data_IF_246171269137
#
_entry.id   IF_246171269137
#
_cell.length_a   1.000
_cell.length_b   1.000
_cell.length_c   1.000
_cell.angle_alpha   90.00
_cell.angle_beta   90.00
_cell.angle_gamma   90.00
#
_symmetry.space_group_name_H-M   'P 1'
#
loop_
_entity.id
_entity.type
_entity.pdbx_description
1 polymer ?
#
# COMPACT_ATOMS: atom_id res chain seq x y z
N UNK A 1 -24.27 -0.05 9.44
CA UNK A 1 -23.08 -0.92 9.01
C UNK A 1 -23.33 -2.03 8.15
N UNK A 2 -23.72 -2.24 6.98
CA UNK A 2 -24.52 -2.90 6.58
C UNK A 2 -23.56 -4.22 5.93
N UNK A 3 -22.20 -4.56 5.92
CA UNK A 3 -21.15 -5.64 5.57
C UNK A 3 -20.70 -5.46 6.96
N UNK A 4 -20.96 -4.87 7.61
CA UNK A 4 -20.12 -5.56 9.49
C UNK A 4 -21.71 -6.43 9.94
N UNK A 5 -22.74 -6.46 9.11
CA UNK A 5 -23.91 -6.78 10.07
C UNK A 5 -24.03 -8.31 8.82
N UNK A 6 -23.46 -8.26 7.48
CA UNK A 6 -23.24 -9.23 6.93
C UNK A 6 -22.16 -10.22 7.21
N UNK A 7 -21.37 -9.76 7.59
CA UNK A 7 -19.86 -10.51 8.48
C UNK A 7 -19.77 -11.11 9.41
N UNK A 8 -21.04 -10.30 10.31
CA UNK A 8 -21.40 -10.67 12.01
C UNK A 8 -22.19 -12.19 11.78
N UNK A 9 -23.31 -11.35 10.93
CA UNK A 9 -24.47 -12.77 9.92
C UNK A 9 -23.86 -14.37 9.41
N UNK A 10 -22.30 -14.29 8.90
CA UNK A 10 -21.82 -14.97 8.07
C UNK A 10 -20.62 -15.78 9.02
N UNK A 11 -20.90 -16.02 10.40
CA UNK A 11 -19.47 -16.96 11.13
C UNK A 11 -18.58 -15.76 11.16
N UNK A 12 -18.41 -14.80 11.05
CA UNK A 12 -17.09 -13.96 11.26
C UNK A 12 -16.47 -13.84 10.13
N UNK A 13 -16.51 -14.44 8.93
CA UNK A 13 -16.14 -14.17 7.89
C UNK A 13 -16.70 -13.35 6.57
N UNK A 14 -15.67 -12.48 5.99
CA UNK A 14 -16.35 -11.54 5.29
C UNK A 14 -16.80 -12.37 3.79
N UNK A 15 -18.37 -12.14 3.93
CA UNK A 15 -18.93 -12.86 2.53
C UNK A 15 -18.35 -11.84 1.48
N UNK A 16 -18.49 -12.34 0.41
CA UNK A 16 -17.94 -11.53 -1.15
C UNK A 16 -19.11 -11.56 -1.95
N UNK A 17 -19.94 -11.34 -1.10
CA UNK A 17 -21.61 -10.82 -2.30
C UNK A 17 -22.63 -11.10 -1.41
N UNK A 18 -23.52 -10.18 -1.93
CA UNK A 18 -25.41 -9.92 -1.54
C UNK A 18 -26.10 -9.69 -2.81
N UNK A 19 -27.10 -9.96 -2.99
CA UNK A 19 -27.77 -9.82 -4.02
C UNK A 19 -28.46 -8.71 -3.59
N UNK A 20 -29.44 -8.72 -4.60
CA UNK A 20 -30.52 -7.12 -4.83
C UNK A 20 -31.29 -7.01 -3.40
N UNK A 21 -31.42 -7.79 -2.42
CA UNK A 21 -32.19 -7.93 -1.26
C UNK A 21 -31.33 -7.77 0.37
N UNK A 22 -29.97 -7.47 -0.46
CA UNK A 22 -28.97 -7.40 0.83
C UNK A 22 -28.34 -8.66 1.40
N UNK A 23 -29.13 -10.16 0.57
CA UNK A 23 -29.11 -11.00 1.64
C UNK A 23 -27.93 -11.97 0.99
N UNK A 24 -26.62 -12.39 1.82
CA UNK A 24 -25.68 -12.95 1.14
C UNK A 24 -25.86 -14.28 0.50
N UNK A 25 -25.20 -14.52 -0.43
CA UNK A 25 -25.61 -15.85 -1.22
C UNK A 25 -26.86 -15.97 -2.46
N UNK A 26 -27.71 -15.04 -2.28
CA UNK A 26 -28.93 -14.88 -2.86
C UNK A 26 -28.91 -15.18 -4.52
N UNK A 27 -27.86 -14.70 -5.19
CA UNK A 27 -27.88 -15.14 -6.24
C UNK A 27 -26.96 -16.15 -6.75
N UNK A 28 -26.30 -16.54 -5.28
CA UNK A 28 -25.20 -17.52 -5.42
C UNK A 28 -24.92 -19.10 -4.99
N UNK A 29 -26.86 -19.14 -4.70
CA UNK A 29 -27.21 -20.58 -4.44
C UNK A 29 -26.87 -20.80 -2.78
N UNK A 30 -26.92 -19.79 -2.21
CA UNK A 30 -26.75 -19.97 -1.09
C UNK A 30 -24.90 -19.39 -0.44
N UNK A 31 -24.16 -19.58 -1.13
CA UNK A 31 -23.08 -19.79 -1.12
C UNK A 31 -22.48 -17.92 -1.02
N UNK A 32 -21.87 -17.76 0.64
CA UNK A 32 -21.11 -16.46 1.01
C UNK A 32 -19.93 -16.54 0.10
N UNK A 33 -19.15 -17.03 -0.74
CA UNK A 33 -18.26 -16.45 -1.32
C UNK A 33 -18.60 -16.97 -3.51
N UNK A 34 -18.09 -16.68 -4.08
CA UNK A 34 -18.46 -16.95 -5.52
C UNK A 34 -18.41 -15.72 -6.21
N UNK A 35 -18.27 -14.51 -5.76
CA UNK A 35 -18.49 -13.34 -7.15
C UNK A 35 -16.78 -13.16 -7.40
N UNK A 36 -17.21 -12.29 -8.42
CA UNK A 36 -16.06 -11.48 -9.23
C UNK A 36 -15.01 -10.75 -8.13
N UNK A 37 -13.98 -11.31 -8.31
CA UNK A 37 -12.93 -10.34 -7.08
C UNK A 37 -13.10 -10.81 -5.65
N UNK A 38 -13.80 -11.89 -5.60
CA UNK A 38 -14.35 -12.32 -4.58
C UNK A 38 -12.92 -13.82 -4.02
N UNK A 39 -13.53 -14.42 -3.43
CA UNK A 39 -12.87 -15.73 -2.74
C UNK A 39 -12.74 -16.48 -3.97
N UNK A 40 -12.97 -16.74 -5.09
CA UNK A 40 -12.57 -17.64 -6.09
C UNK A 40 -11.84 -17.12 -7.13
N UNK A 41 -11.95 -15.37 -7.45
CA UNK A 41 -11.32 -15.03 -8.59
C UNK A 41 -9.81 -14.63 -8.21
N UNK A 42 -9.39 -14.38 -8.97
CA UNK A 42 -7.58 -13.71 -8.96
C UNK A 42 -7.77 -12.63 -8.20
N UNK A 43 -6.40 -12.98 -7.21
CA UNK A 43 -6.20 -12.12 -5.47
C UNK A 43 -7.00 -12.68 -4.31
N UNK A 44 -8.09 -13.17 -4.80
CA UNK A 44 -9.07 -13.52 -3.23
C UNK A 44 -9.03 -12.66 -1.59
N UNK A 45 -8.94 -13.34 -0.78
CA UNK A 45 -8.69 -12.26 -0.12
C UNK A 45 -7.55 -10.88 0.28
N UNK A 46 -6.51 -11.01 -0.65
CA UNK A 46 -5.96 -9.87 -0.66
C UNK A 46 -6.86 -8.65 -0.78
N UNK A 47 -7.76 -8.70 -1.89
CA UNK A 47 -8.57 -7.53 -2.23
C UNK A 47 -9.63 -7.66 -1.16
N UNK A 48 -10.24 -8.74 -0.83
CA UNK A 48 -11.38 -8.70 0.41
C UNK A 48 -10.69 -7.63 1.49
N UNK A 49 -9.51 -8.17 1.98
CA UNK A 49 -8.92 -7.35 2.93
C UNK A 49 -8.57 -5.55 2.82
N UNK A 50 -7.89 -5.86 1.72
CA UNK A 50 -7.89 -4.19 1.18
C UNK A 50 -8.88 -3.63 1.39
N UNK A 51 -10.04 -3.97 0.94
CA UNK A 51 -11.88 -3.43 0.91
C UNK A 51 -11.67 -3.13 2.37
N UNK A 52 -11.83 -4.41 3.28
CA UNK A 52 -12.17 -4.17 4.96
C UNK A 52 -10.94 -2.67 5.53
N UNK A 53 -9.97 -2.63 5.47
CA UNK A 53 -9.03 -2.25 5.97
C UNK A 53 -9.60 -0.73 5.04
N UNK A 54 -9.91 -0.33 3.70
CA UNK A 54 -10.23 0.85 3.62
C UNK A 54 -11.85 1.48 4.13
N UNK A 55 -12.78 0.43 3.81
CA UNK A 55 -14.10 0.51 5.23
C UNK A 55 -13.64 1.20 6.18
N UNK A 56 -12.89 0.52 7.05
CA UNK A 56 -12.80 0.51 8.34
C UNK A 56 -11.56 2.09 8.77
N UNK A 57 -10.71 2.34 7.89
CA UNK A 57 -10.08 3.64 8.06
C UNK A 57 -11.09 4.69 7.07
N UNK A 58 -12.09 4.72 6.59
CA UNK A 58 -12.59 5.55 6.15
C UNK A 58 -14.15 5.84 7.48
N UNK A 59 -14.46 4.66 8.53
CA UNK A 59 -14.76 4.90 9.31
C UNK A 59 -14.09 5.55 10.48
N UNK A 60 -13.02 5.09 10.60
CA UNK A 60 -11.76 5.34 11.71
C UNK A 60 -11.74 7.09 11.34
N UNK A 61 -11.45 7.77 10.46
CA UNK A 61 -11.24 9.17 9.87
C UNK A 61 -12.74 9.87 9.97
N UNK A 62 -13.68 9.42 9.71
CA UNK A 62 -14.82 10.32 10.16
C UNK A 62 -15.50 10.24 11.33
N UNK A 63 -15.07 8.90 12.15
CA UNK A 63 -15.66 9.16 13.60
C UNK A 63 -14.39 9.34 14.75
N UNK A 64 -13.74 8.70 14.06
CA UNK A 64 -12.46 8.58 15.30
C UNK A 64 -12.35 7.07 16.10
N UNK A 65 -13.87 6.14 15.78
CA UNK A 65 -13.68 5.04 16.77
C UNK A 65 -12.94 3.83 16.72
N UNK A 66 -11.93 4.14 17.73
CA UNK A 66 -10.90 3.28 17.99
C UNK A 66 -10.73 1.62 17.31
N UNK A 67 -12.26 1.04 17.43
CA UNK A 67 -12.60 -0.02 17.05
C UNK A 67 -12.74 -0.61 15.38
N UNK A 68 -12.68 0.45 14.43
CA UNK A 68 -13.01 0.56 12.97
C UNK A 68 -12.36 -0.63 12.01
N UNK A 69 -11.23 -1.24 12.95
CA UNK A 69 -10.53 -2.01 11.85
C UNK A 69 -10.90 -3.52 12.87
N UNK A 70 -11.11 -3.63 13.80
CA UNK A 70 -11.54 -4.59 14.34
C UNK A 70 -11.81 -6.31 13.88
N UNK A 71 -12.70 -5.75 12.61
CA UNK A 71 -13.17 -6.57 11.63
C UNK A 71 -12.38 -7.50 10.70
N UNK A 72 -11.32 -6.42 10.92
CA UNK A 72 -9.57 -6.90 9.64
C UNK A 72 -9.30 -8.14 11.21
N UNK A 73 -8.82 -7.20 12.04
CA UNK A 73 -7.59 -8.25 12.76
C UNK A 73 -8.33 -10.00 13.23
N UNK A 74 -9.93 -9.75 13.48
CA UNK A 74 -10.93 -11.36 13.57
C UNK A 74 -10.50 -11.86 12.25
N UNK A 75 -10.62 -10.80 11.29
CA UNK A 75 -10.81 -12.00 9.74
C UNK A 75 -9.29 -13.21 10.08
N UNK A 76 -8.11 -11.88 9.79
CA UNK A 76 -6.64 -12.62 9.82
C UNK A 76 -6.93 -13.78 10.94
N UNK A 77 -7.29 -13.33 12.22
CA UNK A 77 -7.53 -14.70 13.26
C UNK A 77 -8.12 -15.66 12.79
N UNK A 78 -9.35 -15.16 12.20
CA UNK A 78 -9.87 -16.32 11.46
C UNK A 78 -9.32 -17.54 10.42
N UNK A 79 -8.29 -16.72 9.54
CA UNK A 79 -8.05 -17.42 8.91
C UNK A 79 -6.56 -18.47 8.71
N UNK A 80 -6.28 -17.26 10.36
CA UNK A 80 -4.80 -18.08 10.82
C UNK A 80 -5.03 -19.52 11.41
N UNK A 81 -6.24 -19.60 11.57
CA UNK A 81 -6.84 -21.40 11.87
C UNK A 81 -6.91 -22.66 10.83
N UNK A 82 -6.45 -21.88 9.99
CA UNK A 82 -6.43 -22.66 8.73
C UNK A 82 -4.37 -22.56 8.55
N UNK A 83 -4.08 -21.75 8.91
CA UNK A 83 -2.31 -21.49 8.50
C UNK A 83 -1.53 -22.39 7.90
N UNK A 84 -0.53 -22.67 7.57
CA UNK A 84 0.62 -23.86 6.97
C UNK A 84 1.57 -23.22 7.24
N UNK A 85 2.20 -23.74 7.44
CA UNK A 85 3.87 -23.05 8.02
C UNK A 85 4.97 -24.05 6.95
N UNK A 86 5.48 -23.03 6.44
CA UNK A 86 6.90 -24.03 5.79
C UNK A 86 7.64 -24.29 6.48
N UNK A 87 8.63 -25.23 5.59
CA UNK A 87 10.22 -25.45 6.54
C UNK A 87 11.17 -24.13 6.93
N UNK A 88 11.38 -23.21 6.46
CA UNK A 88 11.63 -21.59 6.79
C UNK A 88 10.97 -21.24 7.73
N UNK A 89 9.86 -21.60 8.46
CA UNK A 89 9.15 -20.57 9.74
C UNK A 89 7.97 -19.72 8.48
N UNK A 90 8.20 -19.93 7.35
CA UNK A 90 7.21 -18.47 6.99
C UNK A 90 5.85 -18.92 7.19
N UNK A 91 4.96 -18.43 7.65
CA UNK A 91 3.46 -18.56 7.83
C UNK A 91 2.72 -17.97 6.77
N UNK A 92 1.67 -19.28 5.72
CA UNK A 92 1.17 -18.85 5.06
C UNK A 92 -0.54 -18.65 5.21
N UNK A 93 -1.44 -17.87 5.39
CA UNK A 93 -2.85 -18.10 4.86
C UNK A 93 -3.30 -18.20 4.05
N UNK A 94 -4.35 -18.94 3.91
CA UNK A 94 -5.47 -19.15 3.00
C UNK A 94 -5.78 -18.06 1.80
N UNK A 95 -6.16 -17.85 0.74
CA UNK A 95 -6.30 -16.50 -0.18
C UNK A 95 -8.06 -16.99 -0.47
N UNK A 96 -8.14 -18.35 -0.69
CA UNK A 96 -8.87 -18.56 -1.46
C UNK A 96 -9.97 -19.32 -1.39
N UNK A 97 -11.11 -19.29 -1.25
CA UNK A 97 -12.19 -20.72 -1.01
C UNK A 97 -13.05 -21.15 -1.76
N UNK A 98 -13.30 -22.24 -2.19
CA UNK A 98 -14.08 -22.71 -3.23
C UNK A 98 -15.17 -24.17 -2.85
N UNK A 99 -15.77 -24.61 -3.42
CA UNK A 99 -16.42 -26.28 -2.78
C UNK A 99 -15.33 -27.08 -3.03
N UNK A 100 -15.64 -28.10 -1.62
CA UNK A 100 -14.12 -29.21 -1.35
C UNK A 100 -13.68 -30.06 -2.58
N UNK A 101 -14.59 -30.32 -3.47
CA UNK A 101 -14.57 -31.27 -4.80
C UNK A 101 -13.88 -30.30 -5.89
N UNK A 102 -14.12 -29.42 -5.88
CA UNK A 102 -13.93 -28.22 -7.04
C UNK A 102 -12.54 -28.50 -7.70
N UNK A 103 -12.45 -28.48 -9.21
CA UNK A 103 -11.37 -28.59 -9.93
C UNK A 103 -10.46 -27.14 -10.21
N UNK A 104 -9.67 -27.18 -9.32
CA UNK A 104 -9.23 -25.77 -9.36
C UNK A 104 -7.73 -25.93 -10.16
N UNK A 105 -7.60 -25.32 -11.60
CA UNK A 105 -6.38 -25.08 -12.38
C UNK A 105 -5.96 -24.05 -12.92
N UNK A 106 -4.90 -23.66 -12.59
CA UNK A 106 -4.30 -22.56 -13.04
C UNK A 106 -2.86 -22.76 -13.83
N UNK A 107 -2.54 -21.43 -14.62
CA UNK A 107 -1.36 -21.10 -15.63
C UNK A 107 -0.65 -21.05 -14.10
N UNK A 108 0.77 -22.31 -13.72
CA UNK A 108 1.53 -22.22 -13.29
C UNK A 108 2.71 -22.88 -13.95
N UNK A 109 3.86 -23.00 -12.36
CA UNK A 109 4.37 -24.42 -12.72
C UNK A 109 4.38 -25.54 -11.72
N UNK A 110 5.36 -26.55 -12.13
CA UNK A 110 5.25 -27.38 -11.23
C UNK A 110 5.92 -26.94 -9.89
N UNK A 111 6.78 -25.88 -9.50
CA UNK A 111 7.71 -25.54 -8.48
C UNK A 111 6.89 -24.59 -7.66
N UNK A 112 5.53 -24.04 -8.59
CA UNK A 112 4.94 -23.61 -7.80
C UNK A 112 4.11 -24.17 -5.75
N UNK A 113 4.73 -23.77 -5.17
CA UNK A 113 4.72 -24.41 -3.51
C UNK A 113 3.04 -24.51 -3.74
N UNK A 114 2.70 -25.75 -3.10
CA UNK A 114 1.56 -26.27 -2.81
C UNK A 114 0.55 -26.64 -3.69
N UNK A 115 1.02 -27.42 -5.02
CA UNK A 115 1.10 -28.14 -6.26
C UNK A 115 0.15 -29.45 -5.67
N UNK A 116 -0.80 -30.03 -6.40
CA UNK A 116 -1.34 -31.51 -6.21
C UNK A 116 -0.63 -32.25 -7.37
N UNK A 117 -0.10 -33.19 -6.57
CA UNK A 117 1.23 -34.22 -7.53
C UNK A 117 -0.42 -34.49 -8.88
N UNK A 118 -1.69 -35.18 -8.41
CA UNK A 118 -2.33 -34.87 -9.61
C UNK A 118 -3.42 -34.32 -10.73
N UNK A 119 -2.60 -34.32 -11.58
CA UNK A 119 -2.93 -33.11 -12.93
C UNK A 119 -3.77 -33.93 -13.38
N UNK A 120 -5.35 -33.01 -13.67
CA UNK A 120 -6.71 -33.24 -14.44
C UNK A 120 -6.78 -32.65 -15.46
N UNK A 121 -5.62 -31.70 -16.28
CA UNK A 121 -5.59 -31.44 -17.40
C UNK A 121 -4.32 -32.08 -18.67
N UNK A 122 -4.74 -32.17 -20.07
CA UNK A 122 -3.66 -32.28 -21.10
C UNK A 122 -3.14 -31.17 -21.39
N UNK A 123 -3.80 -29.71 -21.30
CA UNK A 123 -3.17 -28.51 -21.29
C UNK A 123 -1.95 -28.38 -20.69
N UNK A 124 -0.50 -28.08 -21.07
CA UNK A 124 0.60 -27.73 -20.78
C UNK A 124 0.65 -25.99 -20.03
N UNK A 125 0.99 -26.75 -19.06
CA UNK A 125 1.00 -25.24 -17.79
C UNK A 125 0.44 -25.14 -16.96
N UNK A 126 -1.20 -25.70 -16.88
CA UNK A 126 -1.40 -26.05 -16.06
C UNK A 126 -1.29 -26.88 -14.84
N UNK A 127 -1.54 -26.19 -13.69
CA UNK A 127 -1.44 -26.90 -12.28
C UNK A 127 -2.57 -26.95 -11.61
N UNK A 128 -2.86 -28.08 -10.74
CA UNK A 128 -3.93 -27.93 -9.53
C UNK A 128 -2.98 -27.78 -8.62
N UNK A 129 -4.22 -26.56 -7.56
CA UNK A 129 -3.84 -26.50 -6.26
C UNK A 129 -3.91 -27.19 -5.21
N UNK A 130 -2.99 -27.58 -3.60
CA UNK A 130 -3.18 -28.16 -2.60
C UNK A 130 -4.67 -27.43 -2.35
N UNK A 131 -5.63 -27.96 -1.90
CA UNK A 131 -6.96 -27.85 -0.80
C UNK A 131 -6.34 -28.29 0.60
N UNK A 132 -7.23 -27.49 1.65
CA UNK A 132 -7.51 -28.12 2.63
C UNK A 132 -8.66 -27.71 3.04
N UNK A 133 -9.78 -27.93 3.14
CA UNK A 133 -11.04 -28.20 3.76
C UNK A 133 -11.80 -26.56 2.82
N UNK A 134 -11.79 -26.55 1.56
CA UNK A 134 -12.13 -25.62 1.30
C UNK A 134 -11.26 -24.82 0.25
N UNK A 135 -10.37 -24.26 1.44
CA UNK A 135 -9.30 -23.07 1.29
C UNK A 135 -8.11 -23.42 0.09
N UNK A 136 -7.56 -22.69 0.10
CA UNK A 136 -6.44 -22.42 -1.51
C UNK A 136 -5.45 -21.76 -1.62
N UNK A 137 -4.26 -21.73 -2.35
CA UNK A 137 -3.52 -20.60 -2.95
C UNK A 137 -2.75 -19.69 -1.66
N UNK A 138 -2.50 -20.57 -0.82
CA UNK A 138 -2.06 -20.15 0.72
C UNK A 138 -0.65 -19.47 0.12
N UNK A 139 -0.54 -18.04 0.96
CA UNK A 139 0.38 -17.17 0.72
C UNK A 139 0.81 -16.26 2.38
N UNK A 140 1.78 -15.64 2.02
CA UNK A 140 1.90 -14.75 3.17
C UNK A 140 0.62 -13.23 3.21
N UNK A 141 0.66 -12.61 4.38
CA UNK A 141 -0.21 -11.86 4.63
C UNK A 141 0.32 -10.70 3.78
N UNK A 142 -0.49 -9.65 3.28
CA UNK A 142 0.22 -8.26 2.89
C UNK A 142 0.73 -7.60 3.35
N UNK A 143 2.17 -7.37 3.81
CA UNK A 143 2.20 -5.98 4.51
C UNK A 143 2.22 -5.01 4.74
N UNK A 144 1.77 -4.40 3.76
CA UNK A 144 0.99 -3.26 3.68
C UNK A 144 -0.38 -3.39 4.35
N UNK A 145 -0.99 -4.58 4.35
CA UNK A 145 -2.14 -4.62 5.29
C UNK A 145 -2.07 -4.57 6.87
N UNK A 146 -0.96 -5.34 7.12
CA UNK A 146 -0.45 -5.69 8.39
C UNK A 146 0.39 -4.40 9.04
N UNK A 147 0.78 -3.45 7.96
CA UNK A 147 1.38 -1.98 8.51
C UNK A 147 0.02 -1.14 8.90
N UNK A 148 -0.69 -1.07 7.79
CA UNK A 148 -2.18 -0.54 7.97
C UNK A 148 -3.01 -0.51 9.12
N UNK A 149 -3.04 -2.11 10.11
CA UNK A 149 -3.63 -2.11 11.34
C UNK A 149 -2.27 -1.84 12.54
N UNK A 150 -1.24 -1.87 12.29
CA UNK A 150 -0.19 -1.13 13.18
C UNK A 150 -0.50 0.41 13.33
N UNK A 151 -0.64 1.14 12.02
CA UNK A 151 -0.47 2.58 12.36
C UNK A 151 -1.56 2.93 12.73
N UNK A 152 -2.91 2.31 12.40
CA UNK A 152 -4.17 2.31 13.15
C UNK A 152 -4.37 2.47 14.56
N UNK A 153 -3.49 2.23 15.32
CA UNK A 153 -3.06 2.51 16.74
C UNK A 153 -2.03 2.43 17.65
N UNK A 154 -0.80 2.00 17.13
CA UNK A 154 -0.13 1.66 17.37
C UNK A 154 0.29 0.62 18.18
N UNK A 155 -0.21 -0.23 18.59
CA UNK A 155 -0.24 -0.97 19.53
C UNK A 155 0.45 -2.44 19.51
N UNK A 156 0.82 -3.12 20.69
CA UNK A 156 2.42 -3.94 20.82
C UNK A 156 1.26 -5.25 20.06
N UNK A 157 0.10 -5.59 20.32
CA UNK A 157 -0.34 -6.93 19.67
C UNK A 157 -0.66 -6.78 17.91
N UNK A 158 -1.05 -6.02 17.36
CA UNK A 158 -0.88 -5.30 16.07
C UNK A 158 0.54 -5.78 15.62
N UNK A 159 1.50 -5.12 15.77
CA UNK A 159 3.31 -5.45 15.62
C UNK A 159 3.26 -6.62 15.45
N UNK A 160 3.12 -7.59 16.89
CA UNK A 160 3.30 -9.21 17.25
C UNK A 160 2.84 -9.84 16.11
N UNK A 161 1.26 -9.56 15.84
CA UNK A 161 0.90 -9.69 14.31
C UNK A 161 1.32 -9.91 13.18
N UNK A 162 2.24 -8.28 12.76
CA UNK A 162 2.56 -8.17 11.56
C UNK A 162 3.63 -9.12 11.58
N UNK A 163 4.74 -9.19 12.93
CA UNK A 163 6.04 -9.77 12.66
C UNK A 163 5.83 -11.51 12.06
N UNK A 164 4.99 -12.06 13.00
CA UNK A 164 4.19 -13.18 12.82
C UNK A 164 3.71 -14.08 11.48
N UNK A 165 2.91 -12.57 10.81
CA UNK A 165 2.69 -13.03 9.29
C UNK A 165 3.13 -12.90 8.44
N UNK A 166 4.02 -11.56 8.87
CA UNK A 166 4.88 -11.12 7.44
C UNK A 166 6.34 -12.16 7.09
N UNK A 167 6.84 -12.30 6.36
CA UNK A 167 8.19 -12.87 5.44
C UNK A 167 9.09 -12.66 6.79
N UNK A 168 9.74 -13.42 7.32
CA UNK A 168 11.21 -12.83 8.24
C UNK A 168 12.32 -12.02 7.88
N UNK A 169 12.18 -12.70 6.25
CA UNK A 169 13.33 -11.53 5.53
C UNK A 169 13.39 -10.20 5.42
N UNK A 170 12.01 -9.96 4.87
CA UNK A 170 11.09 -8.85 4.75
C UNK A 170 11.47 -7.20 5.95
N UNK A 171 11.95 -7.83 7.31
CA UNK A 171 11.94 -6.78 8.23
C UNK A 171 13.12 -5.78 8.34
N UNK A 172 14.54 -6.66 8.03
CA UNK A 172 15.85 -6.14 7.65
C UNK A 172 16.25 -5.94 6.34
N UNK A 173 15.86 -5.72 5.43
CA UNK A 173 16.20 -5.55 3.51
C UNK A 173 15.12 -3.83 3.38
N UNK A 174 15.73 -3.77 2.48
CA UNK A 174 14.85 -2.83 1.66
C UNK A 174 15.29 -3.38 0.02
N UNK A 175 14.36 -3.80 -0.63
CA UNK A 175 14.49 -5.02 -1.65
C UNK A 175 13.42 -4.62 -3.13
N UNK A 176 14.36 -4.32 -4.13
CA UNK A 176 13.59 -4.25 -5.61
C UNK A 176 12.28 -5.16 -5.97
N UNK A 177 12.60 -6.05 -5.18
CA UNK A 177 11.42 -7.77 -5.53
C UNK A 177 10.59 -7.21 -4.97
N UNK A 178 10.08 -6.16 -3.35
CA UNK A 178 9.18 -5.73 -2.53
C UNK A 178 8.40 -5.14 -3.20
N UNK A 179 8.67 -4.54 -4.60
CA UNK A 179 8.04 -3.19 -5.17
C UNK A 179 6.64 -4.15 -6.42
N UNK A 180 5.53 -4.06 -5.71
CA UNK A 180 4.26 -4.17 -6.56
C UNK A 180 4.24 -3.66 -7.65
N UNK A 181 4.41 -3.90 -8.78
CA UNK A 181 3.87 -3.10 -10.38
C UNK A 181 3.05 -2.03 -10.37
N UNK A 182 1.83 -2.60 -9.67
CA UNK A 182 1.07 -1.38 -9.35
C UNK A 182 0.51 -0.50 -8.25
N UNK A 183 1.21 -0.95 -7.01
CA UNK A 183 1.25 -0.25 -5.88
C UNK A 183 2.74 0.55 -5.48
N UNK A 184 3.47 0.31 -6.37
CA UNK A 184 4.75 1.39 -6.52
C UNK A 184 5.51 1.01 -5.35
N UNK A 185 5.06 0.57 -3.86
CA UNK A 185 5.68 -0.24 -2.64
C UNK A 185 6.03 -1.33 -2.36
N UNK A 186 6.18 -1.49 -1.19
CA UNK A 186 6.41 -2.92 -0.44
C UNK A 186 7.25 -2.85 0.80
N UNK A 187 7.90 -2.11 1.16
CA UNK A 187 9.16 -1.87 1.97
C UNK A 187 8.46 -1.97 3.53
N UNK A 188 6.90 -2.22 3.88
CA UNK A 188 6.25 -2.18 4.92
C UNK A 188 6.65 -2.77 5.75
N UNK A 189 7.09 -3.57 6.03
CA UNK A 189 7.83 -4.57 7.03
C UNK A 189 9.03 -3.90 7.55
N UNK A 190 9.99 -3.32 6.50
CA UNK A 190 11.30 -3.11 7.08
C UNK A 190 10.53 -1.29 7.43
N UNK A 191 9.51 -0.98 7.19
CA UNK A 191 9.17 0.44 7.70
C UNK A 191 8.86 0.30 9.24
N UNK A 192 8.29 -0.76 9.42
CA UNK A 192 7.76 -1.19 10.70
C UNK A 192 8.53 -1.50 11.80
N UNK A 193 10.01 -2.04 11.12
CA UNK A 193 11.08 -2.17 12.20
C UNK A 193 11.84 -1.17 12.01
N UNK A 194 12.08 -0.25 11.81
CA UNK A 194 12.44 0.93 11.54
C UNK A 194 11.49 2.21 12.70
N UNK A 195 10.34 2.04 12.73
CA UNK A 195 9.19 2.64 13.65
C UNK A 195 10.02 1.75 14.91
N UNK A 196 10.70 0.75 15.55
CA UNK A 196 10.46 -0.29 16.72
C UNK A 196 11.89 -0.13 17.04
N UNK A 197 12.43 0.74 16.25
CA UNK A 197 13.98 1.19 16.45
C UNK A 197 15.16 0.14 16.16
N UNK A 198 14.94 -0.67 15.47
CA UNK A 198 15.58 -1.77 15.03
C UNK A 198 16.34 -2.05 13.84
N UNK A 199 15.80 -1.24 12.63
CA UNK A 199 16.66 -1.11 11.52
C UNK A 199 16.87 0.48 10.96
N UNK A 200 17.87 0.82 11.54
CA UNK A 200 18.56 2.14 12.00
C UNK A 200 18.73 3.22 10.55
N UNK A 201 19.41 2.06 9.80
CA UNK A 201 19.75 2.09 8.18
C UNK A 201 18.71 2.48 6.94
N UNK A 202 17.87 2.16 7.55
CA UNK A 202 16.10 1.89 6.97
C UNK A 202 16.04 3.18 5.94
N UNK A 203 16.53 4.60 6.48
CA UNK A 203 16.34 6.00 5.66
C UNK A 203 17.50 5.74 4.56
N UNK A 204 18.08 5.57 4.77
CA UNK A 204 19.45 6.15 3.77
C UNK A 204 19.05 4.75 2.77
N UNK A 205 18.64 3.43 2.84
CA UNK A 205 18.01 2.03 2.09
C UNK A 205 16.96 2.57 0.99
N UNK A 206 16.06 2.86 2.26
CA UNK A 206 14.50 3.01 1.32
C UNK A 206 14.99 4.14 0.41
N UNK A 207 15.96 5.61 0.78
CA UNK A 207 16.44 6.44 -0.65
C UNK A 207 16.88 6.22 -1.19
N UNK A 208 17.83 5.37 -1.65
CA UNK A 208 18.65 4.39 -2.45
C UNK A 208 17.50 3.18 -3.57
N UNK A 209 17.08 2.87 -2.87
CA UNK A 209 15.83 1.67 -3.44
C UNK A 209 15.48 2.89 -4.46
N UNK A 210 14.47 4.24 -3.71
CA UNK A 210 13.77 5.20 -4.84
C UNK A 210 14.49 6.03 -5.86
N UNK A 211 15.83 6.13 -5.38
CA UNK A 211 16.76 6.34 -7.02
C UNK A 211 16.67 5.49 -7.30
N UNK A 212 16.89 4.55 -7.02
CA UNK A 212 17.22 3.05 -8.10
C UNK A 212 15.77 3.23 -8.75
N UNK A 213 14.49 2.94 -8.68
CA UNK A 213 13.52 3.13 -8.60
C UNK A 213 13.37 4.15 -10.14
N UNK A 214 13.95 5.59 -9.88
CA UNK A 214 13.71 6.42 -10.80
C UNK A 214 14.57 6.02 -12.00
N UNK A 215 16.04 5.88 -11.69
CA UNK A 215 16.64 4.99 -12.73
C UNK A 215 16.07 4.00 -13.59
N UNK A 216 15.63 3.41 -12.62
CA UNK A 216 14.93 1.92 -13.86
C UNK A 216 14.20 2.46 -14.70
N UNK A 217 13.58 3.15 -13.93
CA UNK A 217 12.16 4.08 -15.25
C UNK A 217 12.65 4.76 -16.35
N UNK A 218 13.07 5.42 -16.06
CA UNK A 218 14.39 6.82 -17.17
C UNK A 218 14.89 5.70 -18.14
N UNK A 219 15.65 4.39 -17.73
CA UNK A 219 15.88 3.49 -18.53
C UNK A 219 15.35 3.14 -19.39
N UNK A 220 13.90 2.47 -18.66
CA UNK A 220 12.49 2.13 -19.99
C UNK A 220 12.08 3.01 -20.61
N UNK A 221 11.97 4.43 -20.37
CA UNK A 221 11.02 5.60 -21.18
C UNK A 221 12.45 5.42 -21.91
N UNK A 222 13.26 6.01 -22.12
CA UNK A 222 14.40 6.10 -22.63
C UNK A 222 14.79 4.94 -24.17
N UNK A 223 14.58 3.99 -23.42
CA UNK A 223 14.33 2.69 -24.09
C UNK A 223 13.53 2.55 -25.29
N UNK A 224 12.48 3.06 -24.85
CA UNK A 224 11.15 3.04 -25.51
C UNK A 224 11.43 3.98 -26.66
N UNK A 225 12.14 5.42 -26.52
CA UNK A 225 12.07 6.51 -27.38
C UNK A 225 13.05 5.90 -28.71
N UNK A 226 13.84 5.02 -28.61
CA UNK A 226 14.65 4.20 -29.20
C UNK A 226 14.18 2.75 -29.94
N UNK A 227 13.20 2.12 -29.53
CA UNK A 227 12.30 1.19 -30.57
C UNK A 227 12.44 -0.18 -29.09
N UNK A 228 13.03 -0.10 -28.13
CA UNK A 228 12.94 -0.75 -27.23
C UNK A 228 11.56 -1.56 -26.93
N UNK A 229 11.11 -2.62 -26.43
CA UNK A 229 9.49 -2.99 -26.78
C UNK A 229 9.26 -3.08 -25.16
N UNK A 230 8.01 -3.14 -25.60
CA UNK A 230 7.44 -2.55 -23.75
C UNK A 230 6.25 -3.98 -23.53
N UNK A 231 5.91 -4.91 -22.54
CA UNK A 231 5.63 -5.72 -22.00
C UNK A 231 4.06 -5.03 -22.77
N UNK A 232 2.82 -6.28 -23.47
CA UNK A 232 1.85 -6.30 -23.95
C UNK A 232 0.75 -6.52 -22.90
N UNK A 233 -0.08 -5.67 -22.46
CA UNK A 233 -0.68 -5.04 -21.31
C UNK A 233 -2.24 -6.11 -21.26
N UNK A 234 -2.97 -6.36 -22.47
CA UNK A 234 -3.87 -6.94 -23.44
C UNK A 234 -2.91 -7.25 -24.58
N UNK A 235 -2.83 -8.32 -25.36
CA UNK A 235 -2.60 -8.16 -26.54
C UNK A 235 -3.76 -7.75 -27.29
N UNK A 236 -3.92 -7.43 -28.47
CA UNK A 236 -4.74 -7.42 -29.30
C UNK A 236 -5.21 -8.71 -29.65
N UNK A 237 -6.80 -8.77 -30.06
CA UNK A 237 -7.59 -10.07 -29.95
C UNK A 237 -7.62 -10.45 -31.41
N UNK A 238 -7.16 -9.68 -32.41
CA UNK A 238 -7.72 -10.33 -33.70
C UNK A 238 -6.15 -9.82 -35.03
N UNK A 239 -6.27 -10.12 -36.43
CA UNK A 239 -5.44 -9.77 -37.07
C UNK A 239 -5.62 -8.31 -37.39
N UNK A 240 -7.16 -7.82 -37.31
CA UNK A 240 -7.19 -6.72 -37.76
C UNK A 240 -7.03 -5.36 -36.65
N UNK A 241 -7.20 -5.87 -35.74
CA UNK A 241 -6.57 -4.95 -34.26
C UNK A 241 -5.04 -4.90 -34.17
N UNK A 242 -4.25 -5.51 -34.82
CA UNK A 242 -3.08 -5.42 -35.29
C UNK A 242 -2.04 -5.32 -36.52
N UNK A 243 -2.91 -5.17 -37.25
CA UNK A 243 -3.13 -4.12 -38.39
C UNK A 243 -3.35 -2.48 -38.25
N UNK A 244 -4.53 -2.63 -37.25
CA UNK A 244 -4.83 -1.66 -37.00
C UNK A 244 -3.83 -0.72 -35.34
N UNK A 245 -2.93 -1.26 -35.17
CA UNK A 245 -1.99 -0.96 -34.32
C UNK A 245 -0.66 -0.83 -35.36
N UNK A 246 -0.07 -1.56 -36.11
CA UNK A 246 0.80 -1.54 -37.06
C UNK A 246 0.62 0.25 -37.39
N UNK A 247 -0.16 0.44 -37.86
CA UNK A 247 -0.67 1.58 -38.48
C UNK A 247 -1.11 2.53 -37.57
N UNK A 248 -1.04 2.56 -36.85
CA UNK A 248 -1.00 3.62 -36.14
C UNK A 248 0.23 3.90 -34.96
N UNK A 249 0.91 2.78 -34.98
CA UNK A 249 2.42 3.09 -34.96
C UNK A 249 2.99 3.68 -35.63
N UNK A 250 3.23 3.82 -36.83
CA UNK A 250 3.49 4.10 -38.57
C UNK A 250 3.08 5.89 -37.80
N UNK A 251 1.93 5.83 -38.04
CA UNK A 251 1.31 7.09 -37.71
C UNK A 251 1.98 8.37 -36.99
N UNK A 252 2.10 7.72 -35.72
CA UNK A 252 2.61 8.21 -34.42
C UNK A 252 4.19 8.67 -34.88
N UNK A 253 4.99 7.22 -35.32
CA UNK A 253 6.55 7.70 -35.68
C UNK A 253 6.37 8.57 -36.62
N UNK A 254 5.66 8.91 -37.56
CA UNK A 254 6.19 9.70 -38.58
C UNK A 254 5.80 10.80 -37.96
N UNK A 255 4.16 11.33 -37.21
CA UNK A 255 3.69 12.40 -36.90
C UNK A 255 5.05 13.22 -36.05
N UNK A 256 5.59 12.72 -34.97
CA UNK A 256 5.92 12.88 -33.47
C UNK A 256 7.29 12.65 -33.63
N UNK A 257 8.29 12.17 -35.12
CA UNK A 257 9.29 11.74 -35.32
C UNK A 257 10.23 10.97 -33.73
N UNK A 258 9.40 9.90 -33.65
CA UNK A 258 9.84 9.12 -32.67
C UNK A 258 9.97 7.44 -33.29
N UNK A 259 10.30 5.98 -32.66
CA UNK A 259 10.68 5.21 -33.21
C UNK A 259 9.83 4.33 -32.19
N UNK A 260 8.48 4.43 -31.43
CA UNK A 260 8.17 3.71 -30.74
C UNK A 260 7.78 1.87 -31.44
N UNK A 261 7.86 0.92 -30.79
CA UNK A 261 7.47 -0.15 -31.48
C UNK A 261 6.04 -0.42 -30.68
N UNK A 262 5.41 -1.34 -31.77
CA UNK A 262 3.90 -1.59 -31.87
C UNK A 262 3.80 -1.86 -29.80
N UNK A 263 4.02 -2.45 -29.31
CA UNK A 263 3.75 -3.00 -28.42
C UNK A 263 3.99 -1.74 -27.53
N UNK A 264 4.99 -1.03 -27.40
CA UNK A 264 5.22 0.80 -26.86
C UNK A 264 3.93 1.41 -26.96
N UNK A 265 3.21 1.92 -28.52
CA UNK A 265 2.24 1.94 -28.50
C UNK A 265 0.76 1.72 -27.92
N UNK A 266 0.72 0.46 -28.26
CA UNK A 266 -0.49 -0.61 -27.13
C UNK A 266 -0.24 -0.10 -26.22
N UNK A 267 0.84 -0.23 -25.42
CA UNK A 267 0.62 0.06 -23.77
C UNK A 267 0.22 1.58 -23.59
N UNK A 268 0.39 2.59 -24.22
CA UNK A 268 0.27 3.91 -23.93
C UNK A 268 -1.12 3.96 -23.93
N UNK A 269 -1.87 3.31 -24.59
CA UNK A 269 -3.67 3.30 -24.38
C UNK A 269 -4.04 2.83 -23.22
N UNK A 270 -3.35 1.69 -22.67
CA UNK A 270 -4.03 0.80 -21.57
C UNK A 270 -3.03 1.09 -20.47
N UNK A 271 -2.05 1.06 -20.32
CA UNK A 271 -1.46 1.16 -18.86
C UNK A 271 -0.40 2.40 -18.98
N UNK A 272 -0.53 3.50 -19.28
CA UNK A 272 0.87 4.41 -19.55
C UNK A 272 0.65 4.73 -17.63
N UNK A 273 0.08 4.84 -16.88
CA UNK A 273 0.40 5.70 -15.45
C UNK A 273 0.86 4.32 -14.87
N UNK A 274 0.72 3.67 -15.67
CA UNK A 274 1.04 2.04 -14.45
C UNK A 274 2.34 1.55 -14.65
N UNK A 275 2.74 1.88 -16.09
CA UNK A 275 4.41 1.17 -16.48
C UNK A 275 5.45 2.23 -16.48
N UNK A 276 4.80 3.71 -16.56
CA UNK A 276 5.41 4.83 -17.15
C UNK A 276 5.85 5.85 -16.02
N UNK A 277 5.23 5.77 -14.92
CA UNK A 277 4.95 6.62 -13.88
C UNK A 277 6.93 6.49 -12.97
N UNK A 278 7.34 7.55 -13.21
CA UNK A 278 8.67 7.33 -12.36
C UNK A 278 8.77 7.66 -10.66
N UNK A 279 7.69 8.00 -10.44
CA UNK A 279 7.46 8.46 -9.22
C UNK A 279 7.31 7.34 -8.32
N UNK A 280 7.61 7.26 -6.94
CA UNK A 280 7.35 6.50 -6.13
C UNK A 280 7.71 7.13 -4.68
N UNK A 281 6.44 7.21 -4.38
CA UNK A 281 6.27 8.14 -3.24
C UNK A 281 6.72 7.55 -1.69
N UNK A 282 6.38 6.25 -1.51
CA UNK A 282 6.69 5.32 -0.27
C UNK A 282 8.17 5.80 0.86
N UNK A 283 8.92 5.92 -0.11
CA UNK A 283 9.67 6.57 1.10
C UNK A 283 9.36 8.14 1.89
N UNK A 284 8.89 8.99 0.89
CA UNK A 284 8.65 9.88 1.58
C UNK A 284 7.05 9.86 2.25
N UNK A 285 6.30 8.81 1.88
CA UNK A 285 5.35 9.13 3.05
C UNK A 285 6.07 8.43 4.32
N UNK A 286 6.87 7.27 4.40
CA UNK A 286 7.08 6.56 5.34
C UNK A 286 8.56 7.84 6.37
N UNK A 287 9.15 8.36 5.77
CA UNK A 287 10.16 9.39 6.22
C UNK A 287 9.94 11.06 6.60
N UNK A 288 9.33 11.12 5.94
CA UNK A 288 8.40 12.41 6.12
C UNK A 288 7.38 12.56 6.41
N UNK A 289 6.43 11.63 5.97
CA UNK A 289 4.83 11.89 7.14
C UNK A 289 4.64 10.86 7.98
N UNK A 290 5.34 9.87 8.54
CA UNK A 290 5.26 8.90 9.23
C UNK A 290 3.99 8.42 9.47
N UNK A 291 3.82 7.92 8.16
CA UNK A 291 2.56 7.11 8.05
C UNK A 291 3.13 5.86 6.87
N UNK A 292 1.65 5.39 6.00
CA UNK A 292 1.94 3.86 4.95
C UNK A 292 1.89 4.65 3.64
N UNK A 293 2.27 4.10 2.71
CA UNK A 293 1.54 4.39 1.69
C UNK A 293 0.18 4.42 1.22
N UNK A 294 -1.05 4.62 0.36
CA UNK A 294 -2.34 4.27 0.63
C UNK A 294 -2.45 2.94 0.23
N UNK A 295 -3.22 2.15 0.83
CA UNK A 295 -3.72 1.02 0.01
C UNK A 295 -4.44 1.13 -1.30
N UNK A 296 -3.86 -0.06 -2.50
CA UNK A 296 -4.10 -0.25 -3.46
C UNK A 296 -5.69 -0.17 -3.60
N UNK A 297 -6.42 0.84 -4.69
CA UNK A 297 -7.89 0.67 -5.07
C UNK A 297 -8.55 1.69 -4.20
N UNK A 298 -7.48 2.45 -3.54
CA UNK A 298 -8.49 3.70 -3.05
C UNK A 298 -8.45 3.85 -1.35
N UNK A 299 -7.06 3.36 -1.19
CA UNK A 299 -6.76 3.87 0.22
C UNK A 299 -6.95 5.22 0.53
N UNK A 300 -6.95 5.67 1.93
CA UNK A 300 -6.71 6.63 2.42
C UNK A 300 -5.39 7.18 3.00
N UNK A 301 -4.42 8.38 2.55
CA UNK A 301 -3.73 8.26 3.20
C UNK A 301 -3.29 8.88 4.41
N UNK A 302 -3.00 7.95 5.35
CA UNK A 302 -3.54 8.01 6.95
C UNK A 302 -1.21 8.00 7.27
N UNK A 303 -1.28 9.24 7.70
CA UNK A 303 -0.20 9.90 8.04
C UNK A 303 -0.34 10.86 9.20
N UNK A 304 1.31 10.73 10.00
CA UNK A 304 1.00 11.84 11.32
C UNK A 304 1.38 12.92 11.34
N UNK A 305 1.67 13.51 9.84
CA UNK A 305 1.67 14.76 9.28
C UNK A 305 2.00 15.07 7.87
N UNK A 306 1.51 16.22 7.81
CA UNK A 306 1.91 16.65 6.26
C UNK A 306 2.25 18.50 6.38
N UNK A 307 2.97 18.75 5.61
CA UNK A 307 3.81 19.80 5.56
C UNK A 307 3.32 21.08 4.48
N UNK A 308 3.68 22.35 4.94
CA UNK A 308 3.08 23.45 3.45
C UNK A 308 4.26 24.22 3.72
N UNK A 309 4.29 24.94 2.36
CA UNK A 309 5.09 26.05 2.35
C UNK A 309 4.70 27.42 2.40
N UNK A 310 5.37 28.00 3.48
CA UNK A 310 4.21 29.21 4.09
C UNK A 310 4.72 30.65 2.99
N UNK A 311 6.06 30.35 2.59
CA UNK A 311 6.58 31.79 1.33
C UNK A 311 5.85 31.26 0.35
N UNK A 312 6.04 29.65 -0.28
CA UNK A 312 5.12 29.52 -1.52
C UNK A 312 3.55 29.78 -1.60
N UNK A 313 3.49 29.44 -0.45
CA UNK A 313 1.17 29.23 -0.29
C UNK A 313 1.09 28.17 -0.97
N UNK A 314 1.57 26.60 -0.43
CA UNK A 314 1.49 25.73 -1.31
C UNK A 314 2.00 24.41 -0.58
N UNK A 315 1.22 22.89 -1.05
CA UNK A 315 1.56 21.94 -0.78
C UNK A 315 3.10 21.76 -0.57
N UNK A 316 3.45 20.86 0.84
CA UNK A 316 4.79 20.13 0.64
C UNK A 316 6.04 20.91 1.11
N UNK A 317 7.18 20.62 1.27
CA UNK A 317 8.18 21.53 1.85
C UNK A 317 8.92 22.42 1.08
N UNK A 318 9.03 23.59 2.33
CA UNK A 318 10.02 24.44 1.37
C UNK A 318 10.89 24.14 0.50
N UNK A 319 11.70 24.97 -0.08
CA UNK A 319 12.64 24.90 -1.03
C UNK A 319 13.73 24.58 0.00
N UNK A 320 15.21 23.91 -0.15
CA UNK A 320 15.77 23.62 0.78
C UNK A 320 15.34 22.96 2.25
N UNK A 321 14.39 22.69 2.42
CA UNK A 321 13.81 22.06 3.74
C UNK A 321 13.94 20.44 3.77
N UNK A 322 14.50 19.81 4.65
CA UNK A 322 14.55 18.31 4.52
C UNK A 322 13.62 18.10 5.98
N UNK A 323 12.99 16.88 6.11
CA UNK A 323 12.48 16.43 6.96
C UNK A 323 12.24 14.68 7.17
N UNK A 324 12.79 14.23 8.41
CA UNK A 324 12.61 13.27 8.84
C UNK A 324 12.03 12.64 10.23
N UNK A 325 11.02 11.58 9.75
CA UNK A 325 10.11 10.97 11.11
C UNK A 325 10.89 9.86 11.41
N UNK A 326 11.83 10.55 12.75
CA UNK A 326 12.46 9.20 13.28
C UNK A 326 12.06 7.81 14.10
N UNK A 327 10.61 8.31 14.62
CA UNK A 327 9.42 7.36 14.96
C UNK A 327 8.64 7.45 15.83
N UNK A 328 7.08 6.99 15.50
CA UNK A 328 5.86 7.05 15.54
C UNK A 328 5.48 6.44 16.72
N UNK A 329 4.68 6.81 17.26
CA UNK A 329 3.67 6.10 18.39
C UNK A 329 2.23 6.48 18.82
N UNK A 330 1.62 5.81 19.52
CA UNK A 330 0.36 6.33 19.88
C UNK A 330 0.05 7.56 20.39
N UNK A 331 0.84 8.45 20.82
CA UNK A 331 1.19 9.98 21.40
C UNK A 331 1.47 10.82 20.46
N UNK A 332 2.58 10.21 19.19
CA UNK A 332 2.48 11.17 17.98
C UNK A 332 4.15 10.78 17.95
N UNK A 333 4.62 11.85 17.46
CA UNK A 333 6.29 11.48 16.38
C UNK A 333 7.51 12.11 16.85
N UNK A 334 8.76 11.47 16.37
CA UNK A 334 9.61 12.26 16.69
C UNK A 334 10.44 12.93 15.20
N UNK A 335 9.90 14.42 15.21
CA UNK A 335 10.59 14.68 13.60
C UNK A 335 11.57 15.55 13.50
N UNK A 336 12.69 15.88 12.65
CA UNK A 336 14.05 16.68 12.60
C UNK A 336 13.72 16.98 11.38
N UNK A 337 13.94 18.26 11.76
CA UNK A 337 13.76 19.81 10.00
C UNK A 337 15.38 19.85 10.28
N UNK A 338 15.51 19.73 8.83
CA UNK A 338 16.86 20.52 8.25
C UNK A 338 16.66 21.98 7.00
N UNK A 339 17.47 23.13 7.50
CA UNK A 339 17.45 24.41 6.19
C UNK A 339 18.90 23.63 6.15
N UNK A 340 18.88 23.76 4.98
CA UNK A 340 20.12 23.56 4.13
C UNK A 340 20.61 24.91 3.42
N UNK A 341 19.44 25.84 3.50
CA UNK A 341 20.07 27.00 2.86
C UNK A 341 20.87 27.95 4.40
N UNK A 342 21.82 28.34 3.44
CA UNK A 342 23.48 28.88 4.10
C UNK A 342 22.88 30.42 4.47
N UNK A 343 21.96 30.96 3.99
CA UNK A 343 21.59 32.44 4.50
C UNK A 343 20.58 32.47 5.02
N UNK A 344 19.42 31.87 4.28
CA UNK A 344 18.46 31.59 4.16
C UNK A 344 17.30 31.57 5.54
N UNK A 345 16.54 32.19 6.10
CA UNK A 345 15.47 31.38 7.29
C UNK A 345 14.65 30.81 5.86
N UNK A 346 13.84 29.50 6.69
CA UNK A 346 12.86 29.20 6.32
C UNK A 346 11.48 29.19 6.95
N UNK A 347 10.32 29.43 6.33
CA UNK A 347 9.10 29.16 7.64
C UNK A 347 8.33 27.84 6.66
N UNK A 348 7.93 27.08 7.40
CA UNK A 348 7.44 25.64 7.30
C UNK A 348 6.43 25.85 8.20
N UNK A 349 4.71 25.22 7.78
CA UNK A 349 3.59 24.51 8.80
C UNK A 349 3.53 23.09 8.64
N UNK A 350 3.63 22.91 10.11
CA UNK A 350 3.38 21.54 9.88
C UNK A 350 1.73 21.60 10.00
N UNK A 351 0.85 20.29 9.67
CA UNK A 351 -0.45 20.12 10.05
C UNK A 351 -0.49 18.60 10.57
N UNK A 352 -1.12 18.29 11.70
CA UNK A 352 -1.28 16.84 12.03
C UNK A 352 -2.68 16.26 11.13
N UNK A 353 -2.06 14.87 10.78
CA UNK A 353 -2.96 14.15 9.52
C UNK A 353 -3.09 14.93 8.45
N UNK A 354 -3.20 13.97 7.36
CA UNK A 354 -3.47 14.59 5.97
C UNK A 354 -4.29 15.55 5.47
N UNK A 355 -5.26 15.56 6.37
CA UNK A 355 -6.50 15.86 5.94
C UNK A 355 -7.04 16.99 7.74
N UNK A 356 -5.64 17.19 8.41
CA UNK A 356 -6.17 18.24 9.36
C UNK A 356 -6.70 17.41 10.64
N UNK A 357 -7.07 16.18 10.52
CA UNK A 357 -7.38 15.58 11.02
C UNK A 357 -6.92 15.12 12.54
N UNK A 358 -5.69 15.61 12.52
CA UNK A 358 -4.65 14.89 14.02
C UNK A 358 -4.71 16.85 14.66
N UNK A 359 -4.89 16.58 16.36
CA UNK A 359 -4.66 18.02 16.61
C UNK A 359 -2.72 17.61 17.17
N UNK A 360 -2.04 19.07 16.57
CA UNK A 360 -0.61 19.51 17.66
C UNK A 360 -1.11 19.71 19.25
N UNK A 361 -0.74 18.93 19.87
CA UNK A 361 -0.69 19.09 21.45
C UNK A 361 0.24 19.60 21.88
N UNK A 362 1.60 19.44 21.74
CA UNK A 362 2.59 19.83 21.64
C UNK A 362 4.12 19.91 21.55
N UNK A 363 4.97 20.83 21.27
CA UNK A 363 6.15 20.09 20.67
C UNK A 363 6.89 20.78 21.51
N UNK A 364 7.93 19.21 21.84
CA UNK A 364 9.39 19.05 22.82
C UNK A 364 10.50 19.33 22.20
N UNK A 365 11.41 20.04 22.49
CA UNK A 365 12.89 20.14 21.96
C UNK A 365 13.72 20.40 23.21
N UNK A 366 15.16 19.88 23.43
CA UNK A 366 15.76 20.26 24.25
C UNK A 366 15.35 20.25 26.12
N UNK A 367 13.93 19.26 26.16
CA UNK A 367 13.75 19.20 27.22
C UNK A 367 12.57 20.13 27.72
N UNK A 368 12.64 21.36 26.77
CA UNK A 368 11.42 22.28 26.86
C UNK A 368 10.28 22.10 25.91
N UNK A 369 8.72 22.47 26.55
CA UNK A 369 7.68 21.88 26.24
C UNK A 369 6.98 23.14 25.98
N UNK A 370 6.25 23.23 24.60
CA UNK A 370 5.95 24.48 23.81
C UNK A 370 4.18 23.73 23.67
N UNK A 371 2.90 24.19 24.27
CA UNK A 371 1.66 23.85 23.71
C UNK A 371 1.40 24.29 22.68
N UNK A 372 0.41 23.85 21.75
CA UNK A 372 -0.25 24.53 20.41
C UNK A 372 -1.11 24.29 20.44
N UNK A 373 -2.01 23.09 20.43
CA UNK A 373 -3.38 22.98 20.94
C UNK A 373 -4.10 23.47 19.30
N UNK A 374 -3.24 23.28 18.17
CA UNK A 374 -4.14 23.64 17.05
C UNK A 374 -3.65 22.14 15.67
N UNK A 375 -4.39 22.14 14.70
CA UNK A 375 -4.17 21.22 13.75
C UNK A 375 -2.84 21.78 13.26
N UNK A 376 -2.56 23.06 13.15
CA UNK A 376 -1.60 23.52 12.61
C UNK A 376 -0.23 24.34 13.53
N UNK A 377 0.81 24.23 12.85
CA UNK A 377 1.73 24.91 13.32
C UNK A 377 2.78 25.26 12.73
N UNK A 378 3.12 26.53 12.64
CA UNK A 378 4.12 27.71 11.76
C UNK A 378 5.50 27.32 12.45
N UNK A 379 6.35 26.76 12.12
CA UNK A 379 8.19 27.01 12.45
C UNK A 379 8.93 27.46 11.25
N UNK A 380 9.82 28.55 11.94
CA UNK A 380 10.78 29.17 11.83
C UNK A 380 11.87 28.32 12.00
N UNK A 381 12.70 28.24 10.68
CA UNK A 381 14.16 27.36 10.49
C UNK A 381 15.45 28.31 10.41
N UNK A 382 16.55 28.52 11.34
CA UNK A 382 17.33 29.57 11.33
C UNK A 382 18.36 28.67 9.53
N UNK A 383 19.42 29.44 8.96
CA UNK A 383 19.90 28.98 7.90
C UNK A 383 20.52 28.29 8.33
N UNK A 384 21.09 26.93 7.63
CA UNK A 384 22.38 25.90 8.33
C UNK A 384 22.05 25.63 9.43
N UNK A 385 20.87 25.08 9.50
CA UNK A 385 20.70 24.77 10.81
C UNK A 385 19.63 23.35 10.91
N UNK A 386 19.52 22.71 12.23
CA UNK A 386 18.91 20.99 12.33
C UNK A 386 18.02 21.12 13.21
N UNK A 387 17.36 20.52 13.70
CA UNK A 387 16.17 21.48 14.63
C UNK A 387 15.62 19.61 14.95
N UNK A 388 15.84 19.22 16.44
CA UNK A 388 14.79 17.06 16.34
C UNK A 388 13.82 17.85 17.32
N UNK A 389 12.66 17.58 17.43
CA UNK A 389 11.76 17.62 18.29
C UNK A 389 10.66 16.22 18.28
N UNK A 390 9.74 16.56 19.64
CA UNK A 390 9.05 15.22 19.62
C UNK A 390 7.46 16.03 19.39
N UNK A 391 6.62 15.81 18.74
CA UNK A 391 5.85 16.20 18.46
C UNK A 391 4.48 15.06 18.99
N UNK A 392 3.79 16.06 20.01
CA UNK A 392 2.85 15.17 20.81
C UNK A 392 1.42 15.45 19.60
N UNK A 393 0.26 14.57 19.84
CA UNK A 393 -0.55 14.60 19.07
C UNK A 393 -1.91 13.66 19.72
N UNK A 394 -3.11 14.59 19.31
CA UNK A 394 -4.49 13.60 19.81
C UNK A 394 -4.95 13.30 18.31
N UNK A 395 -5.18 12.25 18.31
CA UNK A 395 -5.58 11.51 16.59
C UNK A 395 -6.85 11.67 16.48
N UNK A 396 -7.31 12.05 15.43
CA UNK A 396 -8.71 12.18 15.02
C UNK A 396 -9.84 13.18 16.29
N UNK A 397 -8.43 14.09 16.70
CA UNK A 397 -9.48 15.19 17.76
C UNK A 397 -10.49 16.22 16.46
N UNK A 398 -10.32 16.36 15.01
CA UNK A 398 -11.17 17.26 13.92
C UNK A 398 -11.55 16.45 12.98
N UNK A 399 -12.64 16.78 12.61
CA UNK A 399 -12.76 16.35 11.30
C UNK A 399 -12.46 16.60 9.94
N UNK A 400 -12.35 15.41 9.48
CA UNK A 400 -11.26 15.47 8.08
C UNK A 400 -11.54 16.76 6.89
N UNK A 401 -10.48 17.26 6.80
CA UNK A 401 -10.80 18.62 5.37
C UNK A 401 -9.68 18.81 4.65
N UNK A 402 -10.19 19.60 3.42
CA UNK A 402 -8.86 19.52 2.45
C UNK A 402 -9.05 21.18 3.03
N UNK A 403 -9.26 21.94 3.54
CA UNK A 403 -8.95 23.46 3.99
C UNK A 403 -7.43 23.62 4.29
N UNK A 404 -6.77 24.33 3.49
CA UNK A 404 -5.04 24.75 3.96
C UNK A 404 -4.75 25.41 4.64
N UNK A 405 -3.76 25.83 5.38
CA UNK A 405 -3.52 26.82 6.54
C UNK A 405 -3.33 28.32 6.34
N UNK A 406 -3.53 28.72 4.65
CA UNK A 406 -3.56 29.95 3.99
C UNK A 406 -4.20 31.26 3.66
#
# INVERSE_FOLDING_TARGET
>A
NAWRERYAGNNGIMPDNAGPDGKVGETLGGRWYGSHYGWVHPHGFRFIGDAMIIGGENERMLTGQADALNWVREQLDYLSRYAITRDDGTVLLPQKHTDEDAVIEYLGNDKTPMTRPDRVTDHPGLVRYRQVDGWYEFSPTSAAQLAHLYTDRFEADDLQKAKELSRPEAWNQVTMTAVSAKYKGGQDSAYLNYLSGTYADYPEDVLEHSIALIYMQHKILHGELHGSVAKFGYAPDGAQEEEDLRRITQELNERYNLNFSETTVHSYYQTFLLYRNPLSMEALVHLTMGGVMPIYNGGQLNVSLRYFDDEGRRPGLPADVAALVSSVDKDGLTLTLCNLHVHKMRSIILQGGAFGEHKLVAIEKDQERTAIDNKWLRIELAPASQVTCRVQLERYAYPPSYIEPF
#
